data_IF_141062204283
#
_entry.id   IF_141062204283
#
_cell.length_a   1.000
_cell.length_b   1.000
_cell.length_c   1.000
_cell.angle_alpha   90.00
_cell.angle_beta   90.00
_cell.angle_gamma   90.00
#
_symmetry.space_group_name_H-M   'P 1'
#
loop_
_entity.id
_entity.type
_entity.pdbx_description
1 polymer ?
#
# COMPACT_ATOMS: atom_id res chain seq x y z
N UNK A 1 15.18 28.19 26.99
CA UNK A 1 13.92 28.44 26.82
C UNK A 1 13.53 29.66 25.45
N UNK A 2 13.19 28.79 24.30
CA UNK A 2 12.81 27.16 24.00
C UNK A 2 13.51 26.49 22.81
N UNK A 3 13.45 25.54 22.86
CA UNK A 3 14.21 24.62 21.76
C UNK A 3 13.33 24.91 20.08
N UNK A 4 13.34 25.24 19.52
CA UNK A 4 13.15 24.78 17.72
C UNK A 4 13.40 23.61 17.73
N UNK A 5 12.94 22.68 17.89
CA UNK A 5 13.35 21.13 16.58
C UNK A 5 13.17 20.78 15.66
N UNK A 6 14.26 20.73 14.92
CA UNK A 6 13.93 20.27 13.26
C UNK A 6 13.63 20.07 12.80
N UNK A 7 12.00 20.88 11.79
CA UNK A 7 11.26 20.35 11.37
C UNK A 7 11.84 19.86 10.27
N UNK A 8 12.18 18.29 10.50
CA UNK A 8 12.47 17.28 9.46
C UNK A 8 11.88 17.79 7.86
N UNK A 9 13.06 17.46 6.95
CA UNK A 9 12.56 17.41 5.61
C UNK A 9 11.94 16.29 4.79
N UNK A 10 10.40 16.52 5.79
CA UNK A 10 9.23 15.83 4.99
C UNK A 10 8.56 16.12 4.25
N UNK A 11 8.49 17.03 3.54
CA UNK A 11 7.87 17.86 2.79
C UNK A 11 8.38 17.95 1.25
N UNK A 12 9.16 18.01 0.98
CA UNK A 12 10.10 18.00 -0.36
C UNK A 12 10.15 16.55 -1.41
N UNK A 13 8.74 15.69 -0.94
CA UNK A 13 9.12 14.41 -1.99
C UNK A 13 7.30 14.21 -2.82
N UNK A 14 6.88 15.46 -2.55
CA UNK A 14 5.16 15.42 -2.70
C UNK A 14 5.01 16.05 -4.51
N UNK A 15 6.08 16.05 -4.65
CA UNK A 15 5.94 16.89 -6.42
C UNK A 15 5.96 16.70 -8.09
N UNK A 16 5.93 15.50 -7.71
CA UNK A 16 6.10 14.73 -9.40
C UNK A 16 6.61 13.38 -9.43
N UNK A 17 6.43 12.71 -8.65
CA UNK A 17 5.93 10.76 -8.66
C UNK A 17 4.66 10.90 -8.97
N UNK A 18 4.20 10.00 -9.98
CA UNK A 18 3.16 9.56 -10.35
C UNK A 18 2.82 7.70 -9.84
N UNK A 19 3.45 7.68 -8.46
CA UNK A 19 3.54 6.73 -7.93
C UNK A 19 2.15 5.93 -8.17
N UNK A 20 1.89 5.34 -9.04
CA UNK A 20 0.70 4.20 -8.48
C UNK A 20 1.02 3.39 -7.58
N UNK A 21 -0.31 3.43 -7.06
CA UNK A 21 -0.82 2.39 -5.65
C UNK A 21 -1.45 1.67 -6.01
N UNK A 22 -1.32 0.05 -6.01
CA UNK A 22 -2.26 -0.77 -5.43
C UNK A 22 -2.85 -1.05 -4.46
N UNK A 23 -3.99 -1.39 -4.10
CA UNK A 23 -5.07 -1.69 -3.08
C UNK A 23 -5.14 -3.39 -3.35
N UNK A 24 -4.75 -4.60 -2.81
CA UNK A 24 -5.37 -5.85 -2.68
C UNK A 24 -6.36 -5.83 -1.47
N UNK A 25 -7.64 -6.64 -2.43
CA UNK A 25 -8.48 -7.23 -1.20
C UNK A 25 -8.25 -8.95 -1.26
N UNK A 26 -8.41 -9.46 -0.12
CA UNK A 26 -8.75 -10.85 -0.13
C UNK A 26 -9.99 -11.29 0.03
N UNK A 27 -10.44 -12.30 -0.53
CA UNK A 27 -11.51 -12.67 -1.41
C UNK A 27 -11.84 -13.96 -0.30
N UNK A 28 -10.79 -14.57 1.19
CA UNK A 28 -11.46 -15.48 1.74
C UNK A 28 -12.48 -14.26 2.91
N UNK A 29 -11.91 -13.33 3.56
CA UNK A 29 -12.19 -12.50 4.57
C UNK A 29 -12.63 -11.14 4.14
N UNK A 30 -12.35 -10.63 2.89
CA UNK A 30 -12.71 -9.19 2.41
C UNK A 30 -11.66 -8.41 3.18
N UNK A 31 -10.20 -8.87 3.79
CA UNK A 31 -9.35 -7.98 3.96
C UNK A 31 -8.62 -6.71 2.86
N UNK A 32 -8.13 -5.46 3.30
CA UNK A 32 -7.33 -4.73 2.67
C UNK A 32 -6.23 -4.73 2.84
N UNK A 33 -5.60 -4.91 1.97
CA UNK A 33 -3.97 -4.50 2.30
C UNK A 33 -3.81 -3.13 2.33
N UNK A 34 -2.29 -2.62 3.01
CA UNK A 34 -2.06 -1.18 2.81
C UNK A 34 -1.87 -1.13 1.40
N UNK A 35 -1.73 0.11 0.73
CA UNK A 35 -1.40 0.89 -0.46
C UNK A 35 0.28 0.16 -0.84
N UNK A 36 0.31 -0.62 -2.30
CA UNK A 36 1.78 -1.30 -1.79
C UNK A 36 2.00 -0.39 -3.53
N UNK A 37 3.33 0.02 -3.38
CA UNK A 37 3.86 1.20 -4.62
C UNK A 37 4.03 0.22 -5.54
N UNK A 38 3.73 0.73 -6.81
CA UNK A 38 3.61 -0.36 -8.62
C UNK A 38 4.98 1.07 -9.04
N UNK A 39 6.02 0.05 -9.02
CA UNK A 39 6.91 0.25 -9.47
C UNK A 39 7.51 0.18 -10.71
N UNK A 40 6.78 0.75 -12.07
CA UNK A 40 6.57 0.25 -13.36
C UNK A 40 6.10 -0.39 -13.76
N UNK A 41 4.95 -0.54 -13.31
CA UNK A 41 4.13 -1.59 -14.05
C UNK A 41 4.38 -2.78 -13.14
N UNK A 42 5.72 -3.40 -12.41
CA UNK A 42 5.30 -4.20 -11.83
C UNK A 42 4.90 -4.10 -10.30
N UNK A 43 4.06 -5.02 -9.70
CA UNK A 43 3.23 -4.95 -8.47
C UNK A 43 4.07 -6.37 -7.67
N UNK A 44 4.27 -5.76 -6.12
CA UNK A 44 4.41 -7.26 -5.52
C UNK A 44 3.33 -7.66 -4.93
N UNK A 45 2.42 -8.44 -5.36
CA UNK A 45 1.42 -8.91 -4.94
C UNK A 45 1.78 -10.05 -3.50
N UNK A 46 1.04 -9.53 -2.42
CA UNK A 46 1.04 -10.83 -1.24
C UNK A 46 0.60 -11.97 -1.56
N UNK A 47 1.39 -12.86 -1.44
CA UNK A 47 1.25 -14.25 -1.79
C UNK A 47 0.47 -14.61 -0.67
N UNK A 48 0.13 -13.75 0.63
CA UNK A 48 -1.02 -14.45 1.51
C UNK A 48 -1.57 -13.29 1.92
N UNK A 49 -2.69 -13.68 2.70
CA UNK A 49 -3.41 -12.42 3.21
C UNK A 49 -2.94 -11.79 5.21
N UNK A 50 -2.84 -10.41 4.97
CA UNK A 50 -1.95 -10.10 5.89
C UNK A 50 -3.03 -9.92 7.13
N UNK A 51 -4.09 -10.39 7.34
CA UNK A 51 -4.33 -10.97 8.53
C UNK A 51 -4.25 -12.08 8.93
N UNK A 52 -3.70 -12.37 10.45
CA UNK A 52 -3.08 -13.44 11.38
C UNK A 52 -4.26 -14.40 11.08
N UNK A 53 -5.32 -13.80 11.52
CA UNK A 53 -6.88 -15.28 11.38
C UNK A 53 -7.62 -15.67 10.39
N UNK A 54 -6.63 -15.28 8.83
CA UNK A 54 -7.10 -15.98 7.74
C UNK A 54 -5.84 -16.15 6.88
N UNK A 55 -4.60 -15.53 7.01
CA UNK A 55 -3.53 -16.34 6.60
C UNK A 55 -4.11 -17.15 5.15
N UNK A 56 -4.70 -16.82 4.49
CA UNK A 56 -5.49 -17.39 3.38
C UNK A 56 -4.30 -17.10 2.06
N UNK A 57 -3.68 -18.46 1.47
CA UNK A 57 -2.57 -18.22 0.29
C UNK A 57 -3.53 -17.45 -0.99
N UNK A 58 -2.58 -17.22 -1.75
CA UNK A 58 -2.89 -17.01 -3.49
C UNK A 58 -4.81 -16.42 -3.02
N UNK A 59 -5.27 -15.88 -2.32
CA UNK A 59 -6.66 -15.34 -2.49
C UNK A 59 -6.56 -13.87 -2.11
N UNK A 60 -5.50 -12.89 -2.61
CA UNK A 60 -5.09 -11.72 -2.45
C UNK A 60 -5.80 -11.02 -4.25
N UNK A 61 -6.71 -10.26 -4.39
CA UNK A 61 -7.17 -9.38 -5.75
C UNK A 61 -6.45 -8.35 -6.03
N UNK A 62 -5.91 -7.35 -6.54
CA UNK A 62 -5.61 -6.00 -6.81
C UNK A 62 -7.46 -5.74 -6.73
N UNK A 63 -7.67 -4.59 -6.55
CA UNK A 63 -8.94 -3.61 -6.47
C UNK A 63 -8.97 -2.64 -7.80
N UNK A 64 -9.04 -2.97 -8.70
CA UNK A 64 -9.01 -1.56 -10.10
C UNK A 64 -10.44 -1.24 -9.93
N UNK A 65 -10.43 0.22 -9.27
CA UNK A 65 -11.81 0.73 -9.50
C UNK A 65 -11.77 1.18 -10.73
N UNK A 66 -12.25 0.43 -11.31
CA UNK A 66 -12.86 0.45 -12.93
C UNK A 66 -14.23 1.58 -13.04
N UNK A 67 -14.03 2.62 -13.27
CA UNK A 67 -15.08 3.64 -13.83
C UNK A 67 -14.31 4.85 -14.87
#
# INVERSE_FOLDING_TARGET
>A
KDGFIEENDYSMQLHNTRDQKAVFRCLVCGYYSDPIAVDRGMINEPTICGKPECVSKNSMTIVHNRC
#
